data_IF_854334312667
#
_entry.id   IF_854334312667
#
_cell.length_a   1.000
_cell.length_b   1.000
_cell.length_c   1.000
_cell.angle_alpha   90.00
_cell.angle_beta   90.00
_cell.angle_gamma   90.00
#
_symmetry.space_group_name_H-M   'P 1'
#
loop_
_entity.id
_entity.type
_entity.pdbx_description
1 polymer ?
#
# COMPACT_ATOMS: atom_id res chain seq x y z
N UNK A 1 -50.45 -20.08 0.16
CA UNK A 1 -49.39 -20.37 0.60
C UNK A 1 -48.19 -20.58 -0.21
N UNK A 2 -48.47 -19.94 -1.26
CA UNK A 2 -47.12 -19.93 -2.16
C UNK A 2 -46.36 -19.06 -2.48
N UNK A 3 -46.62 -17.74 -2.10
CA UNK A 3 -46.08 -16.46 -2.56
C UNK A 3 -44.67 -16.37 -1.49
N UNK A 4 -44.34 -16.89 -0.49
CA UNK A 4 -43.19 -16.39 0.77
C UNK A 4 -42.18 -17.42 -0.27
N UNK A 5 -42.31 -18.36 -0.66
CA UNK A 5 -41.34 -19.44 -0.75
C UNK A 5 -40.39 -18.87 -2.10
N UNK A 6 -40.89 -18.10 -3.24
CA UNK A 6 -40.24 -17.40 -4.46
C UNK A 6 -39.51 -16.14 -3.64
N UNK A 7 -40.12 -15.34 -3.18
CA UNK A 7 -39.20 -14.10 -2.80
C UNK A 7 -37.89 -14.50 -1.69
N UNK A 8 -38.06 -15.51 -0.97
CA UNK A 8 -36.97 -16.43 -0.16
C UNK A 8 -35.85 -16.62 -1.34
N UNK A 9 -35.76 -17.45 -2.56
CA UNK A 9 -35.22 -18.11 -2.91
C UNK A 9 -34.06 -16.90 -4.13
N UNK A 10 -35.05 -15.90 -4.25
CA UNK A 10 -34.32 -14.81 -5.09
C UNK A 10 -33.54 -13.52 -4.21
N UNK A 11 -33.60 -13.69 -3.23
CA UNK A 11 -32.53 -13.02 -2.18
C UNK A 11 -31.08 -13.44 -1.90
N UNK A 12 -31.32 -15.16 -1.57
CA UNK A 12 -30.36 -16.00 -1.76
C UNK A 12 -28.99 -16.15 -3.20
N UNK A 13 -29.76 -15.79 -4.14
CA UNK A 13 -28.95 -16.20 -5.76
C UNK A 13 -28.46 -14.36 -5.61
N UNK A 14 -28.64 -13.34 -5.01
CA UNK A 14 -28.22 -12.01 -5.34
C UNK A 14 -26.60 -12.09 -4.49
N UNK A 15 -26.87 -13.02 -3.37
CA UNK A 15 -25.41 -12.72 -2.02
C UNK A 15 -24.15 -13.90 -2.82
N UNK A 16 -24.46 -14.66 -3.72
CA UNK A 16 -23.46 -15.24 -4.30
C UNK A 16 -22.91 -14.40 -5.48
N UNK A 17 -23.29 -13.77 -6.23
CA UNK A 17 -22.94 -12.96 -6.76
C UNK A 17 -21.93 -11.84 -6.45
N UNK A 18 -22.15 -11.14 -5.66
CA UNK A 18 -21.45 -10.32 -4.63
C UNK A 18 -19.86 -10.75 -4.05
N UNK A 19 -19.71 -12.02 -3.88
CA UNK A 19 -18.40 -12.33 -3.31
C UNK A 19 -16.88 -12.03 -4.27
N UNK A 20 -17.22 -12.96 -5.68
CA UNK A 20 -16.23 -12.83 -6.38
C UNK A 20 -15.67 -11.81 -7.33
N UNK A 21 -16.44 -10.70 -7.44
CA UNK A 21 -16.00 -9.46 -7.66
C UNK A 21 -15.09 -8.45 -7.33
N UNK A 22 -14.97 -8.39 -5.77
CA UNK A 22 -14.24 -8.03 -4.99
C UNK A 22 -12.52 -8.15 -5.38
N UNK A 23 -12.54 -9.63 -5.40
CA UNK A 23 -10.86 -10.20 -5.15
C UNK A 23 -9.97 -9.62 -6.63
N UNK A 24 -11.02 -9.60 -7.96
CA UNK A 24 -10.65 -9.19 -9.25
C UNK A 24 -10.17 -7.44 -9.15
N UNK A 25 -11.53 -6.55 -8.59
CA UNK A 25 -10.91 -5.43 -8.14
C UNK A 25 -9.65 -5.08 -7.36
N UNK A 26 -9.63 -5.79 -6.27
CA UNK A 26 -8.38 -5.36 -5.30
C UNK A 26 -6.89 -6.06 -6.03
N UNK A 27 -7.11 -7.11 -6.63
CA UNK A 27 -5.66 -7.60 -7.61
C UNK A 27 -5.38 -6.71 -8.94
N UNK A 28 -6.52 -5.89 -9.36
CA UNK A 28 -6.34 -4.97 -10.30
C UNK A 28 -5.82 -3.43 -9.47
N UNK A 29 -6.51 -3.44 -8.62
CA UNK A 29 -5.69 -1.99 -7.64
C UNK A 29 -4.58 -2.17 -7.55
N UNK A 30 -4.12 -3.23 -6.76
CA UNK A 30 -2.60 -3.56 -6.34
C UNK A 30 -1.70 -3.76 -7.44
N UNK A 31 -2.02 -4.24 -8.50
CA UNK A 31 -1.86 -3.95 -9.95
C UNK A 31 -1.25 -2.47 -10.81
N UNK A 32 -2.28 -1.87 -10.45
CA UNK A 32 -2.25 -0.10 -10.76
C UNK A 32 -1.17 0.55 -9.83
N UNK A 33 -1.12 -0.07 -8.81
CA UNK A 33 -0.32 0.76 -7.65
C UNK A 33 0.96 -0.07 -8.01
N UNK A 34 0.97 -0.94 -8.07
CA UNK A 34 2.74 -1.53 -8.12
C UNK A 34 3.53 -1.06 -9.74
N UNK A 35 2.53 -0.45 -10.07
CA UNK A 35 3.04 0.05 -12.37
C UNK A 35 3.07 1.47 -10.90
N UNK A 36 2.24 2.43 -10.37
CA UNK A 36 2.54 3.57 -10.29
C UNK A 36 4.11 3.73 -9.62
N UNK A 37 4.48 2.54 -8.75
CA UNK A 37 5.34 2.40 -7.42
C UNK A 37 6.71 2.28 -8.29
N UNK A 38 6.58 1.29 -9.92
CA UNK A 38 7.69 1.28 -10.53
C UNK A 38 7.80 2.51 -11.35
N UNK A 39 6.90 3.21 -11.93
CA UNK A 39 7.23 4.58 -12.08
C UNK A 39 7.74 5.52 -11.49
N UNK A 40 7.15 5.41 -10.43
CA UNK A 40 7.87 6.23 -9.00
C UNK A 40 8.96 5.96 -8.98
N UNK A 41 9.85 5.14 -8.74
CA UNK A 41 10.74 4.65 -9.03
C UNK A 41 11.82 5.01 -9.97
N UNK A 42 11.46 4.98 -10.91
CA UNK A 42 12.34 5.87 -12.25
C UNK A 42 12.36 7.10 -12.14
N UNK A 43 11.53 7.85 -11.88
CA UNK A 43 11.42 9.31 -11.21
C UNK A 43 12.38 9.93 -10.43
N UNK A 44 11.90 8.78 -9.14
CA UNK A 44 12.84 9.05 -7.89
C UNK A 44 14.30 8.83 -8.24
N UNK A 45 14.89 7.85 -8.90
CA UNK A 45 16.27 7.50 -8.87
C UNK A 45 16.69 8.44 -10.08
N UNK A 46 16.18 8.79 -10.98
CA UNK A 46 16.27 10.18 -11.85
C UNK A 46 16.69 11.38 -11.32
N UNK A 47 15.46 11.48 -10.40
CA UNK A 47 15.93 13.09 -9.48
C UNK A 47 17.32 13.01 -8.66
N UNK A 48 17.41 11.59 -7.90
CA UNK A 48 18.49 11.43 -6.51
C UNK A 48 20.15 11.41 -7.81
N UNK A 49 19.47 11.12 -8.98
CA UNK A 49 20.76 11.20 -9.89
C UNK A 49 21.65 9.76 -9.77
N UNK A 50 21.24 8.57 -8.84
CA UNK A 50 21.37 7.15 -8.75
C UNK A 50 21.97 6.48 -9.87
N UNK A 51 23.36 5.75 -10.37
CA UNK A 51 23.52 5.09 -11.28
C UNK A 51 23.94 3.67 -10.78
N UNK A 52 23.88 2.84 -11.85
CA UNK A 52 24.51 1.09 -11.68
C UNK A 52 24.21 0.99 -10.56
N UNK A 53 25.92 0.67 -9.51
CA UNK A 53 25.77 -0.24 -8.40
C UNK A 53 25.15 0.41 -7.62
N UNK A 54 25.24 1.89 -7.41
CA UNK A 54 24.74 3.08 -6.57
C UNK A 54 23.14 3.43 -6.49
N UNK A 55 22.72 2.74 -7.42
CA UNK A 55 21.64 2.74 -7.34
C UNK A 55 20.14 1.50 -6.51
N UNK A 56 21.67 0.35 -6.31
CA UNK A 56 20.95 -0.66 -5.82
C UNK A 56 21.24 -0.66 -4.66
N UNK A 57 22.65 -0.03 -3.98
CA UNK A 57 23.05 0.37 -2.76
C UNK A 57 22.04 1.88 -2.23
N UNK A 58 21.63 2.60 -2.88
CA UNK A 58 20.76 3.67 -1.91
C UNK A 58 19.30 3.22 -2.66
N UNK A 59 18.42 1.93 -2.67
CA UNK A 59 17.42 1.44 -2.61
C UNK A 59 16.43 2.26 -1.82
N UNK A 60 16.57 2.23 -0.47
CA UNK A 60 15.79 2.77 0.34
C UNK A 60 16.07 4.27 0.17
N UNK A 61 16.49 4.74 -0.13
CA UNK A 61 16.72 6.19 -0.45
C UNK A 61 15.70 6.45 -1.23
N UNK A 62 15.75 5.91 -2.24
CA UNK A 62 14.87 5.76 -3.50
C UNK A 62 13.01 5.72 -3.16
N UNK A 63 13.19 4.13 -2.30
CA UNK A 63 11.98 4.22 -1.54
C UNK A 63 11.41 5.23 -1.22
N UNK A 64 12.44 6.21 -0.27
CA UNK A 64 11.72 6.79 0.54
C UNK A 64 11.31 7.62 -0.33
N UNK A 65 11.88 8.37 -1.25
CA UNK A 65 11.43 9.70 -2.25
C UNK A 65 10.30 8.85 -2.64
N UNK A 66 9.75 7.71 -3.19
CA UNK A 66 8.61 7.34 -3.75
C UNK A 66 7.50 7.49 -2.34
N UNK A 67 7.77 7.19 -1.54
CA UNK A 67 6.56 7.18 -0.30
C UNK A 67 6.32 9.02 -0.36
N UNK A 68 7.29 9.73 -0.46
CA UNK A 68 6.59 11.35 0.04
C UNK A 68 6.69 11.28 -1.24
N UNK A 69 6.41 11.10 -2.44
CA UNK A 69 5.86 11.56 -3.67
C UNK A 69 4.40 10.90 -3.70
N UNK A 70 3.97 9.68 -3.16
CA UNK A 70 2.67 9.55 -2.88
C UNK A 70 1.92 10.09 -1.79
N UNK A 71 2.25 10.56 -0.99
CA UNK A 71 1.69 11.10 0.03
C UNK A 71 1.80 10.68 1.30
N UNK A 72 2.54 9.36 1.25
CA UNK A 72 2.55 8.54 2.35
C UNK A 72 3.96 9.12 3.39
N UNK A 73 4.30 9.85 3.37
CA UNK A 73 5.24 10.55 3.98
C UNK A 73 5.41 11.75 3.83
N UNK A 74 5.98 12.64 5.02
CA UNK A 74 6.07 14.61 5.30
C UNK A 74 7.28 14.66 4.13
N UNK A 75 7.43 15.50 3.30
CA UNK A 75 7.82 15.84 2.15
C UNK A 75 9.67 15.97 3.19
N UNK A 76 9.98 16.14 4.44
CA UNK A 76 11.42 15.95 5.48
C UNK A 76 11.65 14.33 6.07
N UNK A 77 10.84 13.49 5.52
CA UNK A 77 10.51 12.04 5.40
C UNK A 77 10.45 11.51 6.96
N UNK A 78 9.56 12.24 7.48
CA UNK A 78 8.65 11.53 8.80
C UNK A 78 7.96 11.44 8.57
N UNK A 79 7.62 10.66 9.41
CA UNK A 79 6.29 8.83 9.13
C UNK A 79 5.41 9.65 10.23
N UNK A 80 3.84 9.85 9.67
CA UNK A 80 2.99 10.22 10.32
C UNK A 80 1.87 9.46 9.95
N UNK A 81 0.81 9.19 11.13
CA UNK A 81 0.07 7.90 10.64
C UNK A 81 -1.23 8.27 9.43
N UNK A 82 -1.48 9.54 10.11
CA UNK A 82 -2.55 9.93 9.10
C UNK A 82 -2.25 9.99 7.41
N UNK A 83 -0.96 10.15 7.05
CA UNK A 83 -0.12 10.16 5.67
C UNK A 83 -0.87 8.78 5.14
N UNK A 84 -0.22 7.57 6.03
CA UNK A 84 -0.53 6.15 5.87
C UNK A 84 -1.60 6.09 5.42
N UNK A 85 -2.65 6.32 6.68
CA UNK A 85 -4.11 5.82 6.88
C UNK A 85 -5.00 6.55 4.97
N UNK A 86 -4.77 7.78 5.34
CA UNK A 86 -5.34 9.32 3.78
C UNK A 86 -4.84 8.11 2.66
N UNK A 87 -3.86 7.98 2.53
CA UNK A 87 -3.15 6.53 1.23
C UNK A 87 -4.41 5.34 0.77
N UNK A 88 -4.23 4.69 2.23
CA UNK A 88 -5.37 3.78 2.34
C UNK A 88 -6.47 3.78 1.54
N UNK A 89 -6.93 4.82 2.13
CA UNK A 89 -8.57 5.36 1.68
C UNK A 89 -8.45 5.73 0.84
N UNK A 90 -7.94 6.55 -0.12
CA UNK A 90 -7.34 7.01 -1.36
C UNK A 90 -7.42 6.15 -2.69
N UNK A 91 -6.92 5.14 -1.88
CA UNK A 91 -6.20 3.95 -2.95
C UNK A 91 -6.48 2.75 -3.27
N UNK A 92 -7.24 1.97 -1.95
CA UNK A 92 -7.38 1.12 -1.72
C UNK A 92 -8.79 1.03 -1.89
N UNK A 93 -9.23 -0.41 -3.11
CA UNK A 93 -10.63 -0.45 -2.62
C UNK A 93 -11.93 -0.52 -1.40
N UNK A 94 -12.74 -0.21 -1.07
CA UNK A 94 -13.59 -0.12 -0.08
C UNK A 94 -13.73 -1.67 0.36
N UNK A 95 -14.23 -2.58 -0.33
CA UNK A 95 -14.30 -4.06 -0.02
C UNK A 95 -13.06 -5.02 0.29
N UNK A 96 -12.02 -4.49 0.68
CA UNK A 96 -10.55 -4.87 1.12
C UNK A 96 -10.36 -3.75 1.89
N UNK A 97 -10.82 -2.72 1.95
CA UNK A 97 -10.27 -1.55 3.14
C UNK A 97 -10.16 -2.33 4.83
N UNK A 98 -10.71 -2.73 5.36
CA UNK A 98 -10.36 -3.19 6.66
C UNK A 98 -9.41 -4.29 6.52
N UNK A 99 -9.15 -5.43 5.75
CA UNK A 99 -7.90 -6.29 5.69
C UNK A 99 -6.49 -4.78 5.75
N UNK A 100 -6.95 -3.88 4.70
CA UNK A 100 -5.51 -2.64 4.47
C UNK A 100 -5.29 -2.05 5.40
N UNK A 101 -6.44 -1.84 6.75
CA UNK A 101 -5.72 -1.18 7.09
C UNK A 101 -4.90 -1.68 8.64
N UNK A 102 -5.68 -2.92 8.93
CA UNK A 102 -5.08 -3.81 9.85
C UNK A 102 -4.24 -4.38 9.20
N UNK A 103 -3.60 -4.25 7.96
CA UNK A 103 -2.61 -5.11 7.51
C UNK A 103 -1.40 -3.66 7.49
N UNK A 104 -1.28 -2.44 7.48
CA UNK A 104 -0.90 -1.53 7.48
C UNK A 104 -0.39 -1.14 8.94
N UNK A 105 -1.57 -1.34 9.87
CA UNK A 105 -1.46 -0.99 11.05
C UNK A 105 0.21 -1.49 11.47
N UNK A 106 0.35 -3.00 11.19
CA UNK A 106 1.62 -3.50 11.49
C UNK A 106 2.60 -2.91 11.10
N UNK A 107 2.65 -2.03 9.99
CA UNK A 107 3.77 -1.09 10.22
C UNK A 107 3.76 0.10 10.67
N UNK A 108 2.93 0.38 10.98
CA UNK A 108 3.01 1.95 11.83
C UNK A 108 3.80 1.74 12.96
N UNK A 109 4.27 1.25 13.46
CA UNK A 109 5.27 0.16 15.09
C UNK A 109 6.38 1.47 14.19
N UNK A 110 7.15 1.99 12.73
CA UNK A 110 8.17 2.15 12.42
C UNK A 110 7.95 3.69 12.46
N UNK A 111 6.71 4.36 12.61
CA UNK A 111 6.28 5.33 12.73
C UNK A 111 6.69 6.06 13.99
N UNK A 112 7.42 5.22 15.27
CA UNK A 112 7.30 5.76 16.30
C UNK A 112 8.81 6.41 16.13
N UNK A 113 8.78 7.51 17.14
CA UNK A 113 10.26 8.35 17.36
C UNK A 113 11.03 7.42 17.42
N UNK A 114 12.23 7.93 16.78
CA UNK A 114 13.55 7.35 17.24
C UNK A 114 13.63 5.96 15.94
N UNK A 115 12.86 5.67 15.47
CA UNK A 115 13.07 4.56 15.00
C UNK A 115 13.73 4.78 13.34
N UNK A 116 13.02 5.99 12.38
CA UNK A 116 13.53 6.10 11.69
C UNK A 116 14.57 7.54 11.64
N UNK A 117 15.64 7.76 10.99
CA UNK A 117 16.58 9.30 10.66
C UNK A 117 16.45 9.57 9.18
N UNK A 118 15.33 10.77 9.27
CA UNK A 118 15.43 11.36 8.19
C UNK A 118 16.57 11.76 7.68
N UNK A 119 17.40 12.21 8.18
CA UNK A 119 18.61 12.57 7.77
C UNK A 119 20.19 11.48 7.58
N UNK A 120 19.86 10.20 7.82
CA UNK A 120 20.31 9.12 7.78
C UNK A 120 20.88 9.02 5.73
N UNK A 121 22.31 9.16 5.86
CA UNK A 121 23.12 9.14 4.55
C UNK A 121 22.37 7.81 3.11
N UNK A 122 21.75 7.08 3.43
CA UNK A 122 21.75 5.57 3.33
C UNK A 122 20.28 4.95 3.12
N UNK A 123 19.32 6.04 4.17
CA UNK A 123 18.10 5.92 4.67
C UNK A 123 18.02 4.35 4.55
N UNK A 124 18.91 3.42 5.53
CA UNK A 124 18.76 1.99 5.90
C UNK A 124 17.84 1.84 7.32
N UNK A 125 17.42 2.99 7.88
CA UNK A 125 16.80 2.49 9.01
C UNK A 125 15.35 2.98 8.53
N UNK A 126 14.71 3.04 7.05
CA UNK A 126 13.78 3.14 6.38
C UNK A 126 13.37 1.14 6.06
N UNK A 127 14.53 0.85 5.86
CA UNK A 127 14.48 -1.02 5.44
C UNK A 127 12.92 -2.00 5.89
N UNK A 128 13.48 -1.58 6.97
CA UNK A 128 12.35 -2.63 7.91
C UNK A 128 10.59 -1.66 7.41
N UNK A 129 10.75 -0.84 7.33
CA UNK A 129 9.37 0.18 7.24
C UNK A 129 9.05 -0.44 5.77
N UNK A 130 9.82 0.04 4.46
CA UNK A 130 9.59 -0.54 3.65
C UNK A 130 9.60 -1.91 3.31
N UNK A 131 10.02 -2.92 3.56
CA UNK A 131 9.47 -4.18 3.61
C UNK A 131 8.32 -4.85 4.32
N UNK A 132 7.92 -4.21 5.33
CA UNK A 132 6.57 -4.34 6.01
C UNK A 132 5.81 -3.32 5.02
N UNK A 133 5.74 -2.85 4.16
CA UNK A 133 4.78 -2.09 3.56
C UNK A 133 4.82 -2.70 1.78
N UNK A 134 6.04 -3.61 1.77
CA UNK A 134 6.11 -4.39 0.38
C UNK A 134 5.11 -5.68 0.36
N UNK A 135 5.53 -6.24 1.86
CA UNK A 135 4.83 -7.19 1.74
C UNK A 135 3.61 -7.30 2.29
N UNK A 136 2.97 -6.52 2.87
CA UNK A 136 1.73 -6.01 3.21
C UNK A 136 0.39 -5.90 1.74
N UNK A 137 1.46 -5.22 0.49
CA UNK A 137 1.08 -4.83 -0.86
C UNK A 137 0.72 -6.48 -1.35
N UNK A 138 1.42 -7.51 -1.23
CA UNK A 138 1.87 -8.32 -1.37
C UNK A 138 0.80 -9.39 -1.26
N UNK A 139 0.34 -9.20 -0.10
CA UNK A 139 -0.97 -9.71 0.75
C UNK A 139 -1.74 -8.89 0.61
N UNK A 140 -2.23 -8.37 0.57
CA UNK A 140 -3.36 -7.54 0.68
C UNK A 140 -4.42 -8.13 -0.18
N UNK A 141 -4.53 -8.55 -1.44
CA UNK A 141 -5.43 -8.83 -1.91
C UNK A 141 -5.47 -10.84 -1.69
N UNK A 142 -4.85 -11.32 -0.58
CA UNK A 142 -4.58 -12.90 -1.10
C UNK A 142 -3.78 -13.87 -1.58
N UNK A 143 -3.26 -14.72 -1.54
CA UNK A 143 -2.80 -15.54 -2.56
C UNK A 143 -3.77 -16.15 -3.43
#
# INVERSE_FOLDING_TARGET
>A
MSRYIVVSLSVFLAVAIGVSNGEKNCKQAVSELLKYQMSSITKCTKTLGYKGKEKTEKMNCIMKCVLIASGGMNPDGTLEIENGLKFILENIPLDVIDKALIGSAKCQRYAEKGVIDPNEANCKTYEPFIKCLTNFVMTLCGK
#
